data_IF_892589591094
#
_entry.id   IF_892589591094
#
_cell.length_a   1.000
_cell.length_b   1.000
_cell.length_c   1.000
_cell.angle_alpha   90.00
_cell.angle_beta   90.00
_cell.angle_gamma   90.00
#
_symmetry.space_group_name_H-M   'P 1'
#
loop_
_entity.id
_entity.type
_entity.pdbx_description
1 polymer ?
#
# COMPACT_ATOMS: atom_id res chain seq x y z
N UNK A 1 15.28 -25.84 -16.13
CA UNK A 1 14.11 -25.83 -17.06
C UNK A 1 12.80 -24.58 -16.45
N UNK A 2 12.89 -23.58 -16.44
CA UNK A 2 11.91 -22.57 -15.79
C UNK A 2 11.86 -21.83 -17.22
N UNK A 3 10.68 -21.88 -17.76
CA UNK A 3 10.05 -21.34 -18.66
C UNK A 3 8.75 -20.96 -19.47
N UNK A 4 7.64 -21.41 -18.92
CA UNK A 4 6.22 -21.57 -19.31
C UNK A 4 5.47 -21.14 -18.10
N UNK A 5 6.05 -21.62 -17.08
CA UNK A 5 4.71 -21.87 -15.95
C UNK A 5 4.87 -20.49 -14.94
N UNK A 6 6.46 -20.00 -15.30
CA UNK A 6 6.78 -18.04 -14.20
C UNK A 6 6.24 -17.65 -15.47
N UNK A 7 5.86 -17.19 -17.12
CA UNK A 7 5.16 -16.58 -17.76
C UNK A 7 4.12 -16.54 -17.57
N UNK A 8 3.36 -17.47 -17.18
CA UNK A 8 1.83 -17.52 -16.94
C UNK A 8 1.40 -17.28 -15.08
N UNK A 9 2.18 -17.72 -14.41
CA UNK A 9 2.53 -17.07 -12.88
C UNK A 9 2.63 -15.54 -12.93
N UNK A 10 3.18 -14.57 -13.71
CA UNK A 10 3.77 -13.06 -13.65
C UNK A 10 2.21 -12.90 -14.49
N UNK A 11 1.61 -13.33 -15.95
CA UNK A 11 0.89 -12.70 -16.10
C UNK A 11 -0.45 -12.99 -15.60
N UNK A 12 -0.67 -13.73 -14.59
CA UNK A 12 -1.74 -13.88 -13.39
C UNK A 12 -1.68 -12.47 -12.29
N UNK A 13 -0.35 -12.46 -12.04
CA UNK A 13 -0.28 -11.27 -11.24
C UNK A 13 -0.61 -10.19 -11.74
N UNK A 14 0.37 -9.84 -12.90
CA UNK A 14 0.13 -8.52 -13.85
C UNK A 14 -2.02 -8.58 -13.53
N UNK A 15 -2.99 -9.54 -13.97
CA UNK A 15 -3.74 -9.39 -13.86
C UNK A 15 -4.41 -8.62 -12.81
N UNK A 16 -4.16 -9.40 -11.60
CA UNK A 16 -4.06 -9.13 -10.08
C UNK A 16 -3.98 -7.57 -9.37
N UNK A 17 -2.98 -7.25 -10.27
CA UNK A 17 -2.76 -6.16 -10.52
C UNK A 17 -3.10 -4.95 -10.91
N UNK A 18 -4.30 -5.09 -12.24
CA UNK A 18 -4.66 -4.42 -13.17
C UNK A 18 -5.23 -3.03 -12.80
N UNK A 19 -5.49 -3.33 -11.07
CA UNK A 19 -6.48 -2.11 -9.98
C UNK A 19 -5.47 -1.27 -9.61
N UNK A 20 -4.03 -1.28 -10.03
CA UNK A 20 -3.02 -0.71 -9.01
C UNK A 20 -2.89 0.48 -9.89
N UNK A 21 -2.52 1.63 -9.26
CA UNK A 21 -2.49 2.89 -10.45
C UNK A 21 -1.12 2.93 -11.09
N UNK A 22 -1.52 3.29 -11.91
CA UNK A 22 -0.68 3.14 -13.12
C UNK A 22 0.86 4.07 -12.75
N UNK A 23 0.60 5.38 -11.76
CA UNK A 23 1.28 6.69 -11.05
C UNK A 23 0.19 6.81 -9.93
N UNK A 24 1.41 6.48 -8.74
CA UNK A 24 0.57 6.77 -7.49
C UNK A 24 0.95 8.53 -7.02
N UNK A 25 0.16 9.37 -6.71
CA UNK A 25 0.57 10.91 -6.26
C UNK A 25 0.85 10.78 -4.78
N UNK A 26 1.29 12.12 -4.57
CA UNK A 26 1.90 12.70 -3.56
C UNK A 26 1.23 12.95 -2.62
N UNK A 27 0.99 12.66 -1.25
CA UNK A 27 -0.39 13.22 -0.15
C UNK A 27 -0.11 14.86 -0.51
N UNK A 28 0.45 15.57 -0.70
CA UNK A 28 0.43 17.23 -1.04
C UNK A 28 0.01 17.03 -2.52
N UNK A 29 0.22 16.66 -3.68
CA UNK A 29 -0.84 16.85 -4.62
C UNK A 29 -2.51 16.24 -4.52
N UNK A 30 -2.57 14.95 -3.69
CA UNK A 30 -3.90 14.82 -3.49
C UNK A 30 -4.61 15.85 -2.31
N UNK A 31 -3.97 16.74 -1.74
CA UNK A 31 -4.84 17.17 -0.82
C UNK A 31 -5.01 18.59 -1.60
N UNK A 32 -4.72 19.05 -2.69
CA UNK A 32 -5.14 20.50 -3.27
C UNK A 32 -5.59 19.60 -4.24
N UNK A 33 -6.05 19.00 -4.70
CA UNK A 33 -7.19 18.17 -6.01
C UNK A 33 -8.28 18.57 -4.84
N UNK A 34 -9.51 19.32 -5.40
CA UNK A 34 -10.72 19.49 -5.39
C UNK A 34 -11.45 17.47 -5.35
N UNK A 35 -11.33 17.03 -6.74
CA UNK A 35 -11.37 15.76 -5.82
C UNK A 35 -10.10 14.55 -6.66
N UNK A 36 -10.02 14.22 -4.95
CA UNK A 36 -8.35 13.47 -4.70
C UNK A 36 -8.72 11.82 -5.65
N UNK A 37 -7.72 11.80 -6.58
CA UNK A 37 -7.88 10.50 -6.99
C UNK A 37 -6.37 9.76 -7.79
N UNK A 38 -6.44 8.80 -7.98
CA UNK A 38 -5.34 8.33 -9.13
C UNK A 38 -6.32 6.94 -9.90
N UNK A 39 -5.26 6.91 -10.79
CA UNK A 39 -5.88 6.18 -11.91
C UNK A 39 -4.77 4.70 -12.16
N UNK A 40 -6.08 3.82 -12.51
CA UNK A 40 -5.42 2.53 -12.22
C UNK A 40 -4.60 2.22 -13.66
N UNK A 41 -4.42 1.03 -14.04
CA UNK A 41 -3.54 0.62 -15.75
C UNK A 41 -4.49 0.35 -16.16
N UNK A 42 -5.75 -0.29 -15.56
CA UNK A 42 -7.24 -0.48 -16.28
C UNK A 42 -8.09 0.86 -16.51
N UNK A 43 -7.13 2.18 -16.57
CA UNK A 43 -7.69 3.50 -17.00
C UNK A 43 -8.90 3.80 -16.00
N UNK A 44 -9.44 3.27 -14.96
CA UNK A 44 -10.46 3.22 -14.40
C UNK A 44 -9.66 4.22 -12.83
N UNK A 45 -10.78 5.10 -12.21
CA UNK A 45 -10.43 6.54 -11.33
C UNK A 45 -10.90 5.67 -10.21
N UNK A 46 -9.87 5.99 -9.33
CA UNK A 46 -10.20 5.20 -7.61
C UNK A 46 -9.96 6.73 -6.62
N UNK A 47 -11.27 7.04 -6.24
CA UNK A 47 -11.21 8.44 -5.23
C UNK A 47 -10.41 7.77 -4.14
N UNK A 48 -9.45 9.34 -3.56
CA UNK A 48 -8.77 8.72 -2.45
C UNK A 48 -9.91 9.83 -1.44
N UNK A 49 -10.77 9.44 0.02
CA UNK A 49 -11.41 10.12 0.64
C UNK A 49 -10.61 11.38 1.53
N UNK A 50 -11.04 12.87 0.94
CA UNK A 50 -10.41 13.82 1.62
C UNK A 50 -10.06 13.62 2.90
N UNK A 51 -10.76 12.88 4.10
CA UNK A 51 -11.06 12.67 5.24
C UNK A 51 -9.42 12.04 5.83
N UNK A 52 -9.44 10.77 4.84
CA UNK A 52 -8.56 9.91 5.25
C UNK A 52 -6.99 10.57 4.87
N UNK A 53 -6.97 11.29 3.74
CA UNK A 53 -5.74 12.17 3.55
C UNK A 53 -4.93 13.09 4.87
N UNK A 54 -6.36 13.87 4.96
CA UNK A 54 -5.99 14.42 6.56
C UNK A 54 -6.01 13.93 7.20
N UNK A 55 -6.33 12.73 7.93
CA UNK A 55 -5.97 11.88 8.84
C UNK A 55 -4.19 11.35 8.70
N UNK A 56 -4.01 11.24 7.18
CA UNK A 56 -2.70 10.95 7.73
C UNK A 56 -1.49 12.20 7.76
N UNK A 57 -2.32 13.61 6.95
CA UNK A 57 -1.11 14.82 7.35
C UNK A 57 -1.24 14.79 8.55
N UNK A 58 -1.81 14.67 9.70
CA UNK A 58 -1.72 14.34 10.95
C UNK A 58 -0.91 13.76 11.82
N UNK A 59 -0.71 12.04 10.78
CA UNK A 59 0.57 11.67 11.47
C UNK A 59 2.04 11.66 11.29
N UNK A 60 2.16 12.80 10.15
CA UNK A 60 3.65 12.91 9.76
C UNK A 60 3.83 14.63 9.36
N UNK A 61 5.11 14.86 9.30
CA UNK A 61 5.48 15.92 9.20
C UNK A 61 5.29 17.12 7.98
N UNK A 62 5.13 17.92 7.93
CA UNK A 62 4.64 18.83 6.48
C UNK A 62 5.30 18.05 5.32
N UNK A 63 6.62 18.66 5.73
CA UNK A 63 7.75 18.01 4.39
C UNK A 63 7.56 17.05 4.22
N UNK A 64 7.40 16.14 4.71
CA UNK A 64 7.01 15.01 4.26
C UNK A 64 5.76 14.42 3.33
N UNK A 65 4.68 15.43 3.25
CA UNK A 65 3.94 15.48 2.25
C UNK A 65 4.37 15.29 0.90
N UNK A 66 5.41 15.65 0.30
CA UNK A 66 5.56 15.61 -1.04
C UNK A 66 6.42 14.33 -1.40
N UNK A 67 6.95 13.39 -0.37
CA UNK A 67 7.54 12.39 -0.18
C UNK A 67 6.60 10.97 0.01
N UNK A 68 5.70 11.36 0.76
CA UNK A 68 4.60 10.23 0.88
C UNK A 68 4.04 10.22 -0.72
N UNK A 69 3.93 8.74 -1.27
CA UNK A 69 2.97 8.29 -2.47
C UNK A 69 1.82 7.79 -1.78
N UNK A 70 0.90 8.48 -2.27
CA UNK A 70 -0.74 6.71 -2.15
C UNK A 70 -1.14 6.79 -3.47
N UNK A 71 -1.83 5.23 -3.09
CA UNK A 71 -2.36 4.14 -1.71
C UNK A 71 -0.76 4.09 -1.29
N UNK A 72 -1.21 3.30 0.07
CA UNK A 72 -0.04 2.02 0.41
C UNK A 72 -0.55 1.01 0.20
N UNK A 73 0.71 0.38 0.08
CA UNK A 73 0.48 -0.90 -0.62
C UNK A 73 0.54 -2.17 0.87
N UNK A 74 -0.55 -2.81 0.15
CA UNK A 74 -0.85 -3.49 1.47
C UNK A 74 -0.66 -5.03 0.67
N UNK A 75 0.99 -5.86 1.32
CA UNK A 75 1.69 -7.06 -0.17
C UNK A 75 0.76 -8.25 0.30
N UNK A 76 0.67 -8.85 -0.59
CA UNK A 76 -0.24 -9.88 -0.37
C UNK A 76 1.17 -11.09 -1.24
N UNK A 77 2.08 -11.99 -0.81
CA UNK A 77 2.30 -12.94 -1.16
C UNK A 77 2.24 -14.07 -0.61
N UNK A 78 2.17 -15.73 -1.06
CA UNK A 78 2.07 -17.04 -0.95
C UNK A 78 3.31 -17.17 0.24
N UNK A 79 4.74 -16.43 0.12
CA UNK A 79 5.50 -16.54 1.00
C UNK A 79 5.58 -16.25 2.41
N UNK A 80 4.58 -15.18 2.56
CA UNK A 80 4.76 -14.81 4.15
C UNK A 80 4.18 -15.82 4.88
N UNK A 81 3.12 -16.83 4.23
CA UNK A 81 2.16 -17.80 5.03
C UNK A 81 0.45 -17.09 5.14
N UNK A 82 -0.14 -17.88 5.48
CA UNK A 82 -1.61 -17.65 5.61
C UNK A 82 -1.71 -16.41 6.38
N UNK A 83 -2.54 -15.39 5.92
CA UNK A 83 -3.27 -14.19 6.71
C UNK A 83 -2.18 -13.26 6.95
N UNK A 84 -1.28 -13.55 6.83
CA UNK A 84 0.51 -12.19 6.53
C UNK A 84 0.36 -11.34 5.56
N UNK A 85 0.12 -10.11 5.99
CA UNK A 85 0.78 -8.95 5.03
C UNK A 85 1.76 -8.21 4.98
N UNK A 86 2.75 -7.61 4.01
CA UNK A 86 3.44 -6.75 4.59
C UNK A 86 3.69 -5.28 3.93
N UNK A 87 3.63 -4.19 4.36
CA UNK A 87 3.94 -2.97 4.24
C UNK A 87 5.27 -2.56 4.10
N UNK A 88 5.66 -2.00 2.68
CA UNK A 88 7.37 -1.85 2.72
C UNK A 88 7.27 -0.14 2.37
N UNK A 89 8.58 0.61 2.39
CA UNK A 89 8.53 1.55 2.48
C UNK A 89 9.23 2.47 3.91
N UNK A 90 9.31 3.03 4.28
CA UNK A 90 9.80 3.52 5.24
C UNK A 90 8.90 4.46 6.16
N UNK A 91 8.32 5.53 5.36
CA UNK A 91 7.16 6.06 5.34
C UNK A 91 5.78 5.76 5.40
N UNK A 92 5.36 4.41 4.30
CA UNK A 92 4.43 3.64 4.60
C UNK A 92 3.89 2.71 5.95
N UNK A 93 5.59 2.62 6.49
CA UNK A 93 5.70 1.55 7.36
C UNK A 93 5.04 2.44 8.82
N UNK A 94 6.31 3.52 8.51
CA UNK A 94 5.66 4.78 9.90
C UNK A 94 4.13 4.65 10.32
N UNK A 95 3.36 4.97 8.85
CA UNK A 95 2.14 5.55 9.12
C UNK A 95 1.57 4.47 9.38
N UNK A 96 1.70 3.07 8.97
CA UNK A 96 0.72 1.96 9.51
C UNK A 96 1.23 1.18 10.79
N UNK A 97 2.57 1.78 11.42
CA UNK A 97 2.94 1.40 12.81
C UNK A 97 1.73 2.41 13.81
N UNK A 98 1.46 3.78 13.58
CA UNK A 98 1.23 4.61 14.19
C UNK A 98 -0.04 4.21 14.49
N UNK A 99 -0.60 3.96 13.01
CA UNK A 99 -2.40 3.64 13.13
C UNK A 99 -2.54 2.39 13.72
N UNK A 100 -1.83 1.40 13.99
CA UNK A 100 -1.75 0.00 14.70
C UNK A 100 -1.09 0.17 16.48
N UNK A 101 -0.75 1.25 16.71
CA UNK A 101 -0.16 1.35 17.69
C UNK A 101 0.93 0.51 18.04
N UNK A 102 1.77 0.44 17.17
CA UNK A 102 3.39 -0.70 17.51
C UNK A 102 4.19 -0.09 17.07
N UNK A 103 4.49 1.47 17.46
CA UNK A 103 5.58 1.95 17.29
C UNK A 103 6.89 1.50 17.91
N UNK A 104 6.32 1.35 18.97
CA UNK A 104 7.65 0.49 19.95
C UNK A 104 8.37 -0.54 19.58
N UNK A 105 7.45 -1.40 18.55
CA UNK A 105 8.07 -2.66 17.59
C UNK A 105 8.89 -2.47 16.32
N UNK A 106 9.52 -1.22 16.56
CA UNK A 106 10.50 -0.94 15.25
C UNK A 106 11.71 -0.88 15.49
N UNK A 107 12.10 -1.85 15.25
CA UNK A 107 13.88 -2.41 15.05
C UNK A 107 14.69 -1.68 13.92
N UNK A 108 14.20 -0.38 13.63
CA UNK A 108 14.84 0.32 12.61
C UNK A 108 14.90 -0.03 10.67
N UNK A 109 13.82 -0.65 10.81
CA UNK A 109 13.56 -1.19 9.66
C UNK A 109 12.18 -0.41 8.57
N UNK A 110 12.75 -0.33 7.20
CA UNK A 110 11.50 0.29 6.20
C UNK A 110 9.88 -0.71 5.85
N UNK A 111 10.14 -1.82 6.69
CA UNK A 111 8.87 -2.90 6.00
C UNK A 111 8.19 -2.77 7.49
N UNK A 112 7.06 -3.61 8.04
CA UNK A 112 6.20 -4.10 8.38
C UNK A 112 5.59 -5.34 8.12
N UNK A 113 5.45 -6.45 9.18
CA UNK A 113 4.45 -7.44 8.69
C UNK A 113 2.95 -7.26 9.62
N UNK A 114 2.26 -7.08 8.83
CA UNK A 114 0.78 -7.09 9.17
C UNK A 114 -0.14 -8.65 9.39
N UNK A 115 -0.87 -8.77 10.57
CA UNK A 115 -1.75 -10.35 10.57
C UNK A 115 -3.34 -9.56 10.05
N UNK A 116 -4.46 -10.18 9.97
CA UNK A 116 -5.23 -10.38 9.16
C UNK A 116 -6.08 -9.13 10.11
N UNK A 117 -5.94 -8.78 11.19
CA UNK A 117 -6.54 -8.15 12.43
C UNK A 117 -6.05 -7.15 12.47
N UNK A 118 -4.82 -6.40 11.95
CA UNK A 118 -4.03 -5.62 11.91
C UNK A 118 -4.49 -4.75 10.87
N UNK A 119 -4.35 -5.65 9.53
CA UNK A 119 -5.03 -5.44 8.28
C UNK A 119 -6.97 -4.37 8.66
N UNK A 120 -7.22 -5.17 9.20
CA UNK A 120 -8.72 -5.11 9.29
C UNK A 120 -8.88 -3.48 9.88
N UNK A 121 -8.01 -3.16 11.28
CA UNK A 121 -7.49 -2.43 12.01
C UNK A 121 -6.98 -0.90 11.02
N UNK A 122 -6.21 -1.25 10.22
CA UNK A 122 -5.12 -0.42 9.62
C UNK A 122 -6.94 -0.10 8.49
N UNK A 123 -7.27 -1.09 7.72
CA UNK A 123 -8.44 -0.71 6.51
C UNK A 123 -9.82 0.20 6.98
N UNK A 124 -10.03 0.30 8.11
CA UNK A 124 -11.04 1.32 9.16
C UNK A 124 -10.68 2.25 9.44
N UNK A 125 -9.45 2.69 9.02
CA UNK A 125 -8.83 3.96 9.14
C UNK A 125 -8.53 4.50 7.70
N UNK A 126 -8.33 3.63 7.01
CA UNK A 126 -7.70 3.96 5.59
C UNK A 126 -7.99 3.35 4.39
N UNK A 127 -9.25 3.21 4.47
CA UNK A 127 -9.77 2.12 3.24
C UNK A 127 -9.48 2.45 2.06
N UNK A 128 -9.54 3.73 1.54
CA UNK A 128 -9.72 4.21 0.04
C UNK A 128 -7.70 4.92 -0.26
N UNK A 129 -7.19 5.11 0.81
CA UNK A 129 -5.91 5.38 1.14
C UNK A 129 -4.72 3.99 1.30
N UNK A 130 -5.41 3.11 1.14
CA UNK A 130 -5.01 1.78 1.25
C UNK A 130 -5.30 0.54 -0.19
N UNK A 131 -3.98 0.06 -0.18
CA UNK A 131 -4.22 -0.58 -1.39
C UNK A 131 -3.63 -2.10 -1.68
N UNK A 132 -4.61 -3.10 -1.57
CA UNK A 132 -3.48 -4.52 -1.66
C UNK A 132 -2.82 -4.76 -3.15
N UNK A 133 -1.90 -5.22 -3.19
CA UNK A 133 -0.84 -5.93 -4.27
C UNK A 133 -0.34 -7.26 -3.84
N UNK A 134 -0.14 -7.71 -5.26
CA UNK A 134 -0.17 -9.46 -5.19
C UNK A 134 1.22 -9.13 -5.67
N UNK A 135 2.05 -10.00 -4.95
CA UNK A 135 3.96 -10.26 -5.35
C UNK A 135 4.02 -11.55 -4.90
N UNK A 136 4.61 -12.52 -5.90
CA UNK A 136 5.52 -13.56 -5.90
C UNK A 136 6.71 -13.39 -6.19
N UNK A 137 7.55 -14.30 -5.64
CA UNK A 137 9.28 -14.54 -5.50
C UNK A 137 8.94 -15.97 -6.44
N UNK A 138 9.93 -15.68 -7.27
CA UNK A 138 10.55 -16.93 -7.96
C UNK A 138 11.95 -17.08 -7.79
N UNK A 139 11.81 -18.09 -6.40
CA UNK A 139 13.38 -18.12 -5.31
C UNK A 139 13.31 -19.68 -5.43
N UNK A 140 13.44 -19.92 -6.38
CA UNK A 140 14.01 -21.76 -6.02
C UNK A 140 15.69 -22.10 -6.62
#
# INVERSE_FOLDING_TARGET
MAGFDDKNIVKMVQTLNKHLPAERKTLLTLLKEAKPSVQGRDKSVYRIKREELEFIAKLIPKEDYAKLRLPIYIELTPDYGRGIAKVRGKQDSEIVRRILGKEDLWVGGDEILIYRDDVRKLRRKLQTATQYTFSYSTSF
#
